data_IF_344887143148
#
_entry.id   IF_344887143148
#
_cell.length_a   1.000
_cell.length_b   1.000
_cell.length_c   1.000
_cell.angle_alpha   90.00
_cell.angle_beta   90.00
_cell.angle_gamma   90.00
#
_symmetry.space_group_name_H-M   'P 1'
#
loop_
_entity.id
_entity.type
_entity.pdbx_description
1 polymer ?
#
# COMPACT_ATOMS: atom_id res chain seq x y z
N UNK A 1 3.08 -16.02 -6.34
CA UNK A 1 1.67 -15.90 -7.01
C UNK A 1 1.11 -14.52 -6.22
N UNK A 2 1.06 -13.20 -6.90
CA UNK A 2 0.53 -11.91 -6.01
C UNK A 2 -0.56 -11.80 -5.69
N UNK A 3 -1.78 -12.20 -4.94
CA UNK A 3 -2.47 -12.24 -4.99
C UNK A 3 -3.63 -10.74 -4.35
N UNK A 4 -4.29 -10.12 -5.01
CA UNK A 4 -4.46 -8.71 -4.67
C UNK A 4 -5.16 -8.38 -3.30
N UNK A 5 -5.55 -9.50 -2.51
CA UNK A 5 -6.04 -9.84 -1.64
C UNK A 5 -4.82 -9.41 -0.14
N UNK A 6 -3.88 -9.72 -0.36
CA UNK A 6 -2.84 -9.60 0.57
C UNK A 6 -2.08 -8.53 0.32
N UNK A 7 -2.11 -8.25 -0.94
CA UNK A 7 -1.71 -6.42 -0.94
C UNK A 7 -2.61 -5.59 -0.39
N UNK A 8 -4.20 -5.80 -0.85
CA UNK A 8 -4.97 -4.93 0.53
C UNK A 8 -4.66 -5.29 1.51
N UNK A 9 -4.44 -6.38 2.55
CA UNK A 9 -4.04 -6.55 3.66
C UNK A 9 -2.68 -5.66 4.49
N UNK A 10 -2.04 -5.30 3.46
CA UNK A 10 -1.00 -5.02 3.74
C UNK A 10 -0.79 -2.99 3.67
N UNK A 11 -1.36 -2.61 2.70
CA UNK A 11 -1.80 -1.62 2.84
C UNK A 11 -2.51 -0.73 3.81
N UNK A 12 -3.49 -1.85 4.21
CA UNK A 12 -4.46 -1.42 5.76
C UNK A 12 -3.44 -1.75 6.70
N UNK A 13 -2.88 -2.68 6.70
CA UNK A 13 -1.79 -2.62 7.83
C UNK A 13 -0.83 -1.60 8.19
N UNK A 14 -0.42 -0.79 6.67
CA UNK A 14 0.84 0.27 7.30
C UNK A 14 -0.27 1.25 6.95
N UNK A 15 -1.72 1.14 6.82
CA UNK A 15 -2.31 2.72 7.33
C UNK A 15 -2.75 2.62 8.95
N UNK A 16 -2.81 1.30 9.01
CA UNK A 16 -3.10 1.20 10.67
C UNK A 16 -1.62 1.70 11.51
N UNK A 17 -0.61 1.34 10.85
CA UNK A 17 0.88 1.30 11.61
C UNK A 17 1.15 3.00 11.59
N UNK A 18 0.79 3.85 10.03
CA UNK A 18 0.75 4.87 10.53
C UNK A 18 0.10 6.44 11.15
N UNK A 19 -1.16 5.27 12.18
CA UNK A 19 -1.88 5.75 13.35
C UNK A 19 -3.34 6.35 12.32
N UNK A 20 -3.61 5.96 10.62
CA UNK A 20 -4.67 6.47 10.15
C UNK A 20 -5.55 5.19 10.36
N UNK A 21 -6.69 5.80 11.27
CA UNK A 21 -7.71 4.65 11.68
C UNK A 21 -8.43 4.93 10.47
N UNK A 22 -8.78 5.88 9.80
CA UNK A 22 -9.81 6.29 8.47
C UNK A 22 -9.17 5.94 6.86
N UNK A 23 -9.70 5.35 6.08
CA UNK A 23 -9.29 5.35 5.18
C UNK A 23 -9.21 6.76 4.20
N UNK A 24 -10.34 7.32 4.63
CA UNK A 24 -10.55 8.87 4.25
C UNK A 24 -9.01 10.16 4.55
N UNK A 25 -8.74 9.86 5.47
CA UNK A 25 -7.60 10.72 6.13
C UNK A 25 -6.30 10.44 5.30
N UNK A 26 -6.52 9.07 5.02
CA UNK A 26 -5.37 8.13 4.27
C UNK A 26 -5.00 8.44 3.21
N UNK A 27 -6.28 8.74 2.37
CA UNK A 27 -6.75 8.74 0.80
C UNK A 27 -6.54 10.45 0.22
N UNK A 28 -6.71 11.41 1.86
CA UNK A 28 -6.29 13.12 1.44
C UNK A 28 -4.82 12.87 1.91
N UNK A 29 -4.08 12.12 2.48
CA UNK A 29 -2.79 12.59 2.50
C UNK A 29 -1.61 11.87 1.38
N UNK A 30 -2.09 10.62 0.61
CA UNK A 30 -1.31 10.46 -0.59
C UNK A 30 -2.36 11.01 -2.06
N UNK A 31 -3.50 11.83 -1.47
CA UNK A 31 -4.48 12.68 -2.68
C UNK A 31 -4.83 11.21 -3.56
N UNK A 32 -5.38 10.39 -3.08
CA UNK A 32 -6.55 9.66 -3.84
C UNK A 32 -7.82 9.37 -3.64
N UNK A 33 -8.35 8.72 -4.45
CA UNK A 33 -9.93 8.45 -3.84
C UNK A 33 -10.20 7.68 -3.30
N UNK A 34 -11.21 7.92 -2.39
CA UNK A 34 -11.56 6.91 -1.27
C UNK A 34 -12.25 5.70 -1.78
N UNK A 35 -12.91 5.60 -3.10
CA UNK A 35 -13.24 4.51 -4.07
C UNK A 35 -12.08 3.40 -4.45
N UNK A 36 -11.11 4.26 -5.53
CA UNK A 36 -9.77 3.40 -5.60
C UNK A 36 -9.39 2.99 -4.35
N UNK A 37 -8.87 3.79 -3.44
CA UNK A 37 -8.51 2.97 -2.57
C UNK A 37 -9.39 1.68 -1.82
N UNK A 38 -10.77 1.87 -1.50
CA UNK A 38 -11.43 0.43 -1.46
C UNK A 38 -11.39 -0.53 -2.15
N UNK A 39 -11.00 -0.03 -3.78
CA UNK A 39 -10.88 -1.44 -4.49
C UNK A 39 -9.91 -1.79 -4.46
N UNK A 40 -8.59 -1.27 -3.73
CA UNK A 40 -6.98 -2.25 -3.50
C UNK A 40 -7.27 -2.69 -1.96
N UNK A 41 -7.53 -2.04 -1.06
CA UNK A 41 -7.90 -2.36 0.31
C UNK A 41 -8.47 -3.83 0.10
N UNK A 42 -10.06 -3.74 0.11
CA UNK A 42 -10.30 -5.40 -0.41
C UNK A 42 -9.77 -6.25 -1.71
N UNK A 43 -8.76 -6.01 -2.13
CA UNK A 43 -8.07 -6.85 -3.10
C UNK A 43 -8.88 -6.88 -4.74
N UNK A 44 -9.64 -5.98 -4.39
CA UNK A 44 -11.04 -6.31 -5.96
C UNK A 44 -9.92 -5.41 -7.12
N UNK A 45 -9.45 -4.89 -7.03
CA UNK A 45 -8.29 -4.49 -7.86
C UNK A 45 -6.62 -4.61 -7.25
N UNK A 46 -5.89 -4.96 -8.55
CA UNK A 46 -4.48 -4.33 -8.09
C UNK A 46 -3.92 -3.06 -7.75
N UNK A 47 -3.58 -2.81 -7.35
CA UNK A 47 -2.85 -1.24 -7.39
C UNK A 47 -1.71 -0.72 -8.31
N UNK A 48 -2.16 0.11 -9.09
CA UNK A 48 -0.99 0.61 -10.12
C UNK A 48 0.19 0.77 -9.17
N UNK A 49 1.25 0.74 -10.31
CA UNK A 49 2.72 0.48 -9.50
C UNK A 49 3.23 2.57 -9.50
N UNK A 50 2.37 3.41 -10.13
CA UNK A 50 2.72 4.67 -9.88
C UNK A 50 1.67 4.95 -8.45
N UNK A 51 0.86 4.28 -7.86
CA UNK A 51 0.22 4.86 -6.42
C UNK A 51 0.71 4.15 -5.54
N UNK A 52 1.66 2.96 -5.72
CA UNK A 52 2.14 1.92 -4.70
C UNK A 52 3.50 3.34 -4.61
N UNK A 53 4.04 3.56 -5.77
CA UNK A 53 5.21 4.61 -5.70
C UNK A 53 5.15 5.80 -4.73
N UNK A 54 4.15 6.81 -4.73
CA UNK A 54 3.49 7.42 -4.46
C UNK A 54 3.69 6.94 -2.61
N UNK A 55 2.86 6.17 -2.18
CA UNK A 55 2.75 5.29 -1.10
C UNK A 55 3.78 5.32 -0.34
N UNK A 56 4.62 4.53 -1.15
CA UNK A 56 6.19 4.25 -0.95
C UNK A 56 7.38 5.40 -0.44
N UNK A 57 6.86 6.70 -1.22
CA UNK A 57 7.49 8.20 -0.95
C UNK A 57 6.80 9.03 0.32
N UNK A 58 5.72 8.60 0.41
CA UNK A 58 5.10 9.74 1.35
C UNK A 58 5.36 8.17 2.57
N UNK A 59 5.22 7.32 2.33
CA UNK A 59 5.32 6.49 3.91
C UNK A 59 6.24 6.20 4.65
N UNK A 60 7.16 5.96 3.53
CA UNK A 60 8.51 5.67 3.91
C UNK A 60 8.84 4.04 3.44
N UNK A 61 7.44 3.36 3.44
CA UNK A 61 7.76 1.70 2.79
C UNK A 61 7.82 1.67 1.39
N UNK A 62 8.79 0.40 1.50
CA UNK A 62 9.32 -0.04 0.13
C UNK A 62 8.24 -0.62 -0.66
N UNK A 63 8.28 -0.20 -1.90
CA UNK A 63 7.69 -1.17 -3.27
C UNK A 63 7.48 -2.33 -2.83
N UNK A 64 8.58 -2.95 -2.37
CA UNK A 64 8.96 -4.54 -1.99
C UNK A 64 8.18 -5.17 -0.84
N UNK A 65 8.25 -4.50 0.23
CA UNK A 65 7.29 -4.78 0.76
C UNK A 65 5.58 -4.49 0.86
N UNK A 66 5.30 -3.62 -0.16
CA UNK A 66 3.47 -3.22 -0.49
C UNK A 66 3.21 -5.15 -1.54
N UNK A 67 3.80 -5.21 -2.79
CA UNK A 67 4.09 -6.09 -3.35
C UNK A 67 4.80 -7.75 -3.27
N UNK A 68 5.99 -7.99 -2.48
CA UNK A 68 6.27 -9.30 -1.60
C UNK A 68 6.12 -9.25 -0.24
N UNK A 69 6.36 -8.00 0.23
CA UNK A 69 6.80 -8.29 1.77
C UNK A 69 7.63 -8.34 2.53
N UNK A 70 8.73 -8.66 1.66
CA UNK A 70 9.84 -8.92 2.04
C UNK A 70 10.61 -7.28 2.64
N UNK A 71 11.05 -7.74 3.84
CA UNK A 71 11.55 -6.52 4.63
C UNK A 71 13.18 -5.96 4.15
N UNK A 72 13.32 -6.74 3.14
CA UNK A 72 15.02 -6.72 3.14
C UNK A 72 14.91 -6.97 1.22
N UNK A 73 15.34 -6.19 0.55
CA UNK A 73 15.40 -5.99 -0.57
C UNK A 73 16.90 -5.05 -1.19
N UNK A 74 18.10 -5.18 -0.62
CA UNK A 74 19.28 -5.56 -0.73
C UNK A 74 20.33 -6.61 -0.71
N UNK A 75 19.93 -7.35 -1.74
CA UNK A 75 21.18 -8.37 -2.09
C UNK A 75 22.56 -7.66 -1.27
N UNK A 76 22.84 -8.08 -0.74
CA UNK A 76 23.91 -8.26 -0.01
C UNK A 76 24.82 -9.29 -0.61
N UNK A 77 25.72 -8.57 -1.71
CA UNK A 77 26.83 -9.13 -2.52
C UNK A 77 28.31 -9.68 -1.66
#
# INVERSE_FOLDING_TARGET
MNRPEVIGGRLKALRLALGYRQAKAFCDFIRVTDTAWNNWEHGRRTVPIDVASRIALNTGASLDWIYHGFGHALPVH
#
